data_IF_856974269713
#
_entry.id   IF_856974269713
#
_cell.length_a   1.000
_cell.length_b   1.000
_cell.length_c   1.000
_cell.angle_alpha   90.00
_cell.angle_beta   90.00
_cell.angle_gamma   90.00
#
_symmetry.space_group_name_H-M   'P 1'
#
loop_
_entity.id
_entity.type
_entity.pdbx_description
1 polymer ?
#
# COMPACT_ATOMS: atom_id res chain seq x y z
N UNK A 1 23.09 0.02 -9.82
CA UNK A 1 22.44 0.55 -9.06
C UNK A 1 22.96 -0.93 -7.97
N UNK A 2 23.09 -0.61 -6.84
CA UNK A 2 24.14 -1.54 -5.57
C UNK A 2 22.31 -2.73 -5.52
N UNK A 3 22.32 -3.89 -5.71
CA UNK A 3 21.53 -4.49 -5.28
C UNK A 3 21.24 -4.80 -3.58
N UNK A 4 20.28 -4.02 -2.99
CA UNK A 4 20.34 -4.65 -1.78
C UNK A 4 20.64 -6.08 -1.31
N UNK A 5 20.93 -6.26 0.05
CA UNK A 5 21.55 -7.63 -0.04
C UNK A 5 20.33 -8.35 0.57
N UNK A 6 20.15 -10.03 0.24
CA UNK A 6 19.18 -10.20 0.43
C UNK A 6 19.95 -11.17 1.77
N UNK A 7 19.30 -10.31 2.77
CA UNK A 7 19.15 -10.83 4.37
C UNK A 7 18.15 -12.69 4.67
N UNK A 8 17.04 -12.61 3.50
CA UNK A 8 15.79 -13.89 3.33
C UNK A 8 15.29 -13.62 2.81
N UNK A 9 14.43 -14.85 2.38
CA UNK A 9 13.85 -14.87 1.25
C UNK A 9 12.68 -14.32 1.06
N UNK A 10 12.14 -13.58 1.91
CA UNK A 10 11.02 -13.13 1.38
C UNK A 10 10.98 -11.60 1.72
N UNK A 11 12.35 -10.82 1.93
CA UNK A 11 12.72 -9.06 2.02
C UNK A 11 11.98 -8.94 0.59
N UNK A 12 12.15 -8.91 -0.26
CA UNK A 12 11.37 -8.32 -1.09
C UNK A 12 10.04 -8.00 -0.38
N UNK A 13 8.98 -8.92 -0.57
CA UNK A 13 7.80 -8.98 -0.78
C UNK A 13 7.59 -8.15 1.14
N UNK A 14 8.06 -8.08 1.77
CA UNK A 14 7.75 -7.37 2.81
C UNK A 14 8.00 -5.87 2.96
N UNK A 15 9.43 -5.30 2.00
CA UNK A 15 9.48 -4.28 1.37
C UNK A 15 8.29 -3.55 0.66
N UNK A 16 7.69 -4.46 -0.53
CA UNK A 16 6.77 -4.16 -1.14
C UNK A 16 5.43 -4.20 -0.39
N UNK A 17 5.22 -5.01 0.62
CA UNK A 17 4.13 -4.78 1.59
C UNK A 17 4.32 -2.94 2.56
N UNK A 18 5.21 -2.70 2.77
CA UNK A 18 5.97 -1.75 3.99
C UNK A 18 5.84 -0.54 2.74
N UNK A 19 6.14 -0.46 1.52
CA UNK A 19 6.26 0.88 0.78
C UNK A 19 4.76 1.21 0.81
N UNK A 20 4.04 0.11 0.01
CA UNK A 20 2.62 0.28 -0.06
C UNK A 20 1.54 0.44 1.09
N UNK A 21 2.07 -0.15 2.38
CA UNK A 21 1.40 0.36 3.89
C UNK A 21 2.02 1.92 3.99
N UNK A 22 2.91 2.41 3.64
CA UNK A 22 3.50 3.74 3.67
C UNK A 22 2.48 4.81 3.14
N UNK A 23 2.46 4.44 1.74
CA UNK A 23 2.35 5.38 0.38
C UNK A 23 -0.05 5.56 0.95
N UNK A 24 -0.34 4.35 1.29
CA UNK A 24 -1.59 4.37 2.03
C UNK A 24 -1.87 5.38 3.23
N UNK A 25 -0.70 5.11 4.34
CA UNK A 25 -1.10 6.34 4.94
C UNK A 25 -0.64 7.40 4.79
N UNK A 26 0.03 8.08 3.49
CA UNK A 26 0.04 9.27 3.26
C UNK A 26 -1.19 9.75 2.02
N UNK A 27 -1.64 8.58 1.20
CA UNK A 27 -3.61 9.38 1.01
C UNK A 27 -4.30 9.13 1.64
N UNK A 28 -4.36 8.32 3.07
CA UNK A 28 -5.29 8.94 4.03
C UNK A 28 -5.15 10.43 4.52
N UNK A 29 -4.17 10.29 5.03
CA UNK A 29 -4.11 11.26 5.89
C UNK A 29 -4.10 12.68 5.27
N UNK A 30 -3.86 12.46 3.57
CA UNK A 30 -4.04 13.71 2.99
C UNK A 30 -5.72 13.97 2.36
N UNK A 31 -6.13 12.70 3.04
CA UNK A 31 -7.58 12.75 2.21
C UNK A 31 -8.82 12.61 2.97
N UNK A 32 -8.27 12.15 4.42
CA UNK A 32 -8.93 12.31 5.66
C UNK A 32 -9.65 13.94 6.15
N UNK A 33 -10.85 14.33 5.83
CA UNK A 33 -11.50 15.13 6.71
C UNK A 33 -12.56 15.56 4.96
N UNK A 34 -11.28 15.62 3.85
CA UNK A 34 -12.09 16.02 2.71
C UNK A 34 -12.61 15.15 1.73
N UNK A 35 -12.63 13.90 2.34
CA UNK A 35 -13.88 12.53 2.14
C UNK A 35 -15.16 12.24 2.80
N UNK A 36 -16.09 12.12 2.68
CA UNK A 36 -17.27 12.37 3.31
C UNK A 36 -17.01 11.44 4.36
N UNK A 37 -16.94 9.85 3.94
CA UNK A 37 -17.36 8.76 4.60
C UNK A 37 -15.57 7.75 4.38
N UNK A 38 -15.26 7.60 5.77
CA UNK A 38 -14.60 6.54 5.96
C UNK A 38 -14.42 5.19 5.11
N UNK A 39 -15.41 4.97 5.02
CA UNK A 39 -15.57 3.69 3.68
C UNK A 39 -15.17 4.20 2.16
N UNK A 40 -15.65 5.35 1.71
CA UNK A 40 -15.01 5.51 0.67
C UNK A 40 -13.63 6.22 0.57
N UNK A 41 -13.20 6.70 2.01
CA UNK A 41 -11.54 7.00 1.94
C UNK A 41 -10.80 5.72 1.75
N UNK A 42 -11.22 4.80 2.83
CA UNK A 42 -10.35 3.13 2.26
C UNK A 42 -10.71 2.93 1.04
N UNK A 43 -11.93 2.66 0.37
CA UNK A 43 -12.25 2.28 -0.98
C UNK A 43 -11.02 3.10 -1.46
N UNK A 44 -10.98 4.77 -2.24
CA UNK A 44 -9.94 5.15 -2.94
C UNK A 44 -8.62 5.20 -2.46
N UNK A 45 -8.25 4.65 -1.05
CA UNK A 45 -7.06 4.74 -0.93
C UNK A 45 -6.37 3.39 -1.12
N UNK A 46 -7.39 2.25 -1.07
CA UNK A 46 -6.97 0.67 -1.58
C UNK A 46 -7.00 0.58 -3.13
N UNK A 47 -8.21 1.57 -3.57
CA UNK A 47 -8.02 1.75 -5.17
C UNK A 47 -6.77 2.14 -5.83
N UNK A 48 -6.18 3.39 -5.33
CA UNK A 48 -5.48 4.24 -5.75
C UNK A 48 -4.00 3.47 -5.79
N UNK A 49 -3.86 2.32 -4.29
CA UNK A 49 -2.78 1.60 -4.11
C UNK A 49 -2.56 0.55 -4.87
N UNK A 50 -3.51 -0.33 -5.38
CA UNK A 50 -3.64 -1.18 -6.56
C UNK A 50 -3.53 -0.11 -7.82
N UNK A 51 -3.92 0.18 -8.48
CA UNK A 51 -3.61 0.91 -9.75
C UNK A 51 -2.23 0.88 -9.90
N UNK A 52 -1.73 1.87 -8.58
CA UNK A 52 0.02 2.10 -8.42
C UNK A 52 1.02 0.84 -8.48
N UNK A 53 0.20 0.63 -7.58
CA UNK A 53 0.78 -0.94 -7.79
C UNK A 53 0.93 -1.74 -9.40
N UNK A 54 -0.06 -1.86 -9.80
CA UNK A 54 -0.21 -2.43 -11.24
C UNK A 54 0.53 -1.71 -12.58
N UNK A 55 0.78 -0.62 -12.05
CA UNK A 55 1.69 0.24 -12.95
C UNK A 55 2.88 -0.02 -12.83
N UNK A 56 3.31 -0.01 -11.30
CA UNK A 56 4.99 -0.17 -10.93
C UNK A 56 5.53 -1.54 -11.73
N UNK A 57 4.71 -2.70 -11.37
CA UNK A 57 4.74 -3.87 -11.82
C UNK A 57 5.37 -4.06 -13.20
N UNK A 58 4.28 -3.17 -14.18
CA UNK A 58 4.29 -2.74 -15.63
C UNK A 58 5.30 -2.11 -15.86
N UNK A 59 6.09 -0.63 -15.37
CA UNK A 59 7.40 -0.03 -15.27
C UNK A 59 8.46 -1.01 -15.49
N UNK A 60 8.00 -2.43 -13.92
CA UNK A 60 9.32 -3.32 -14.10
C UNK A 60 9.61 -3.97 -14.90
N UNK A 61 8.64 -4.19 -15.84
CA UNK A 61 8.93 -4.90 -17.11
C UNK A 61 9.33 -4.40 -18.12
N UNK A 62 9.86 -3.20 -17.88
CA UNK A 62 10.65 -2.68 -19.01
C UNK A 62 12.13 -2.86 -18.29
N UNK A 63 12.49 -3.13 -16.81
CA UNK A 63 13.68 -2.88 -16.54
C UNK A 63 14.25 -4.12 -16.89
N UNK A 64 15.45 -4.03 -17.73
CA UNK A 64 16.46 -5.74 -17.81
C UNK A 64 16.66 -6.35 -16.45
N UNK A 65 16.25 -7.37 -15.76
CA UNK A 65 16.71 -7.97 -14.81
C UNK A 65 15.74 -7.37 -13.79
N UNK A 66 14.79 -7.30 -13.80
CA UNK A 66 13.68 -7.23 -13.18
C UNK A 66 12.87 -8.03 -13.44
N UNK A 67 12.12 -9.12 -12.77
CA UNK A 67 10.66 -9.53 -12.92
C UNK A 67 9.46 -9.01 -12.67
N UNK A 68 8.74 -8.58 -13.46
CA UNK A 68 7.22 -8.32 -12.87
C UNK A 68 6.26 -9.24 -12.63
N UNK A 69 6.17 -9.49 -11.30
CA UNK A 69 5.49 -10.35 -10.62
C UNK A 69 4.05 -10.22 -9.88
N UNK A 70 3.20 -11.04 -9.84
CA UNK A 70 1.97 -10.95 -9.71
C UNK A 70 1.98 -11.00 -7.91
N UNK A 71 3.26 -11.45 -7.71
CA UNK A 71 3.05 -11.67 -5.57
C UNK A 71 3.75 -10.14 -4.93
N UNK A 72 4.43 -9.90 -6.04
CA UNK A 72 5.03 -8.30 -5.65
C UNK A 72 3.70 -7.43 -5.75
N UNK A 73 2.69 -7.57 -6.57
CA UNK A 73 1.64 -6.57 -6.36
C UNK A 73 0.15 -7.09 -5.45
N UNK A 74 0.29 -8.41 -4.90
CA UNK A 74 -0.74 -8.65 -4.10
C UNK A 74 0.51 -8.24 -2.60
N UNK A 75 1.27 -8.26 -2.27
CA UNK A 75 2.49 -7.54 -1.38
C UNK A 75 1.64 -6.40 -0.82
N UNK A 76 1.91 -5.81 -1.88
CA UNK A 76 1.38 -4.10 -2.39
C UNK A 76 -0.11 -4.13 -1.72
N UNK A 77 -0.91 -4.60 -2.26
CA UNK A 77 -2.32 -4.66 -1.94
C UNK A 77 -2.32 -5.25 -0.30
N UNK A 78 -2.06 -6.13 -0.08
CA UNK A 78 -1.89 -6.39 1.54
C UNK A 78 -1.11 -5.57 2.67
N UNK A 79 -0.29 -5.19 2.11
CA UNK A 79 0.29 -3.72 3.13
C UNK A 79 -0.72 -2.47 2.96
N UNK A 80 -1.23 -2.38 2.17
CA UNK A 80 -2.18 -1.22 1.84
C UNK A 80 -3.23 -1.44 2.70
N UNK A 81 -4.41 -2.68 2.56
CA UNK A 81 -5.22 -3.01 3.15
C UNK A 81 -4.98 -2.96 4.48
N UNK A 82 -3.81 -3.68 4.98
CA UNK A 82 -3.63 -3.67 6.28
C UNK A 82 -3.63 -2.35 7.34
N UNK A 83 -2.53 -1.78 6.56
CA UNK A 83 -2.73 -0.03 6.92
C UNK A 83 -3.73 0.74 6.98
N UNK A 84 -4.97 0.26 6.12
CA UNK A 84 -5.85 1.39 5.96
C UNK A 84 -7.22 0.85 7.07
N UNK A 85 -7.02 -0.64 6.95
CA UNK A 85 -7.79 -1.30 8.05
C UNK A 85 -7.37 -0.53 9.30
N UNK A 86 -6.03 -0.25 9.28
CA UNK A 86 -5.62 -0.17 11.08
C UNK A 86 -6.27 1.63 10.97
N UNK A 87 -6.13 2.36 10.37
CA UNK A 87 -6.26 3.68 9.93
C UNK A 87 -7.97 4.05 10.33
N UNK A 88 -8.76 2.96 9.54
CA UNK A 88 -9.73 2.86 10.28
C UNK A 88 -10.65 3.02 11.12
N UNK A 89 -9.82 1.87 12.08
CA UNK A 89 -10.28 1.07 13.37
C UNK A 89 -9.91 2.57 14.14
N UNK A 90 -8.71 3.27 14.14
CA UNK A 90 -8.05 4.03 14.94
C UNK A 90 -9.27 5.52 15.19
N UNK A 91 -9.88 6.04 13.70
CA UNK A 91 -10.76 7.17 13.81
C UNK A 91 -12.14 6.38 14.25
N UNK A 92 -12.86 5.32 13.80
CA UNK A 92 -13.69 4.87 14.61
C UNK A 92 -14.31 5.05 16.11
N UNK A 93 -12.95 4.67 16.67
CA UNK A 93 -12.58 4.68 18.38
C UNK A 93 -12.47 6.00 18.86
N UNK A 94 -11.98 6.83 17.94
CA UNK A 94 -12.38 8.31 18.27
C UNK A 94 -13.50 8.82 18.10
N UNK A 95 -14.25 8.79 17.12
CA UNK A 95 -15.46 8.73 17.22
C UNK A 95 -16.40 8.56 18.44
N UNK A 96 -16.17 7.48 18.61
CA UNK A 96 -17.12 6.38 19.59
C UNK A 96 -16.50 7.06 21.48
N UNK A 97 -15.46 7.76 21.48
CA UNK A 97 -15.23 8.29 22.76
C UNK A 97 -15.93 9.33 22.91
N UNK A 98 -15.81 10.68 21.59
CA UNK A 98 -16.68 11.79 22.14
C UNK A 98 -17.86 11.61 22.33
#
# INVERSE_FOLDING_TARGET
MVAVPDLFSWQDKFIHALAYALMAFFFWSAAVGAISTHAKLALLTLLFCAIYGATDEWHQSFIAGRDASLFDWLADITGALLLTAALWKRERGLLERE
#
